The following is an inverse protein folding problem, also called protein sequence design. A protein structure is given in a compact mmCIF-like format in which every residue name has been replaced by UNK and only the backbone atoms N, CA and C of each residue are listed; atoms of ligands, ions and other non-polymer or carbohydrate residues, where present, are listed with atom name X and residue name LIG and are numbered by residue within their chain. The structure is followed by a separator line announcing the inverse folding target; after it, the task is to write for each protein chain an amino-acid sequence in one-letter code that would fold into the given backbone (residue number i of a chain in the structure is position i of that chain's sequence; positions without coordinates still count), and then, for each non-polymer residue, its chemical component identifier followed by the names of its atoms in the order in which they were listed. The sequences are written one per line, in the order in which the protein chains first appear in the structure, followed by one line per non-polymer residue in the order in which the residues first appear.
data_IF_056585289347
#
_entry.id   IF_056585289347
#
_cell.length_a   1.000
_cell.length_b   1.000
_cell.length_c   1.000
_cell.angle_alpha   90.00
_cell.angle_beta   90.00
_cell.angle_gamma   90.00
#
_symmetry.space_group_name_H-M   'P 1'
#
loop_
_entity.id
_entity.type
_entity.pdbx_description
1 polymer ?
#
# COMPACT_ATOMS: atom_id res chain seq x y z
N UNK A 1 28.13 -43.55 -19.32
CA UNK A 1 27.16 -44.34 -18.79
C UNK A 1 26.87 -43.41 -17.37
N UNK A 2 26.01 -42.25 -17.50
CA UNK A 2 25.74 -41.55 -16.21
C UNK A 2 24.98 -40.19 -16.78
N UNK A 3 24.29 -40.29 -17.90
CA UNK A 3 23.29 -38.86 -18.36
C UNK A 3 21.99 -39.60 -18.87
N UNK A 4 21.48 -40.50 -18.19
CA UNK A 4 20.03 -40.97 -18.52
C UNK A 4 18.96 -41.48 -17.27
N UNK A 5 19.17 -40.61 -16.31
CA UNK A 5 18.60 -40.20 -15.42
C UNK A 5 18.16 -39.25 -14.85
N UNK A 6 17.93 -38.23 -15.97
CA UNK A 6 16.48 -36.84 -15.84
C UNK A 6 15.30 -37.54 -16.04
N UNK A 7 14.90 -38.00 -15.20
CA UNK A 7 13.36 -37.95 -14.83
C UNK A 7 12.87 -37.15 -14.29
N UNK A 8 12.57 -36.13 -15.25
CA UNK A 8 11.72 -35.06 -15.65
C UNK A 8 11.93 -33.67 -13.22
N UNK A 9 12.99 -33.89 -13.37
CA UNK A 9 12.90 -32.86 -12.36
C UNK A 9 11.40 -32.03 -12.41
N UNK A 10 10.53 -32.33 -11.73
CA UNK A 10 8.99 -31.58 -11.12
C UNK A 10 9.16 -29.78 -10.58
N UNK A 11 10.50 -29.50 -10.88
CA UNK A 11 10.86 -27.91 -10.23
C UNK A 11 10.74 -27.31 -11.21
N UNK A 12 10.57 -25.66 -10.21
CA UNK A 12 10.40 -24.77 -11.05
C UNK A 12 12.16 -24.46 -11.14
N UNK A 13 11.77 -23.77 -12.69
CA UNK A 13 13.31 -23.13 -13.41
C UNK A 13 12.89 -21.96 -13.95
N UNK A 14 13.93 -20.92 -14.15
CA UNK A 14 13.52 -19.68 -15.05
C UNK A 14 11.97 -19.00 -14.87
N UNK A 15 11.79 -18.67 -13.62
CA UNK A 15 10.32 -18.66 -13.58
C UNK A 15 10.51 -17.59 -12.64
N UNK A 16 9.39 -16.79 -12.83
CA UNK A 16 9.24 -14.68 -12.46
C UNK A 16 8.18 -14.88 -11.91
N UNK A 17 8.15 -14.62 -10.58
CA UNK A 17 6.58 -13.93 -10.38
C UNK A 17 6.53 -12.76 -9.25
N UNK A 18 5.65 -12.20 -9.22
CA UNK A 18 5.18 -10.65 -8.43
C UNK A 18 4.40 -10.78 -7.11
N UNK A 19 4.96 -10.48 -6.79
CA UNK A 19 4.44 -10.56 -4.73
C UNK A 19 4.43 -9.75 -3.88
N UNK A 20 4.57 -9.53 -2.48
CA UNK A 20 4.69 -8.44 -1.32
C UNK A 20 5.38 -9.35 -0.40
N UNK A 21 6.40 -9.23 -0.02
CA UNK A 21 6.96 -9.42 1.58
C UNK A 21 6.17 -8.67 2.64
N UNK A 22 5.47 -9.35 3.30
CA UNK A 22 4.64 -8.66 4.48
C UNK A 22 4.85 -9.48 5.50
N UNK A 23 5.23 -8.81 6.87
CA UNK A 23 5.44 -9.10 8.55
C UNK A 23 4.08 -8.95 9.06
N UNK A 24 3.70 -10.30 9.69
CA UNK A 24 2.30 -10.57 10.25
C UNK A 24 2.48 -10.43 11.84
N UNK A 25 1.70 -10.22 12.50
CA UNK A 25 1.96 -10.01 13.68
C UNK A 25 0.91 -10.92 14.95
N UNK A 26 0.90 -12.11 15.00
CA UNK A 26 -0.41 -12.87 15.54
C UNK A 26 -0.48 -11.95 17.10
N UNK A 27 -1.71 -12.91 17.37
CA UNK A 27 -2.19 -11.82 18.75
C UNK A 27 -1.49 -12.44 19.47
N UNK A 28 -0.83 -13.38 19.94
CA UNK A 28 0.51 -13.54 20.62
C UNK A 28 1.93 -13.01 20.30
N UNK A 29 1.50 -11.94 19.55
CA UNK A 29 3.44 -11.28 19.81
C UNK A 29 4.14 -11.89 18.43
N UNK A 30 3.73 -13.35 18.23
CA UNK A 30 4.70 -13.82 17.14
C UNK A 30 4.48 -13.35 15.90
N UNK A 31 6.03 -12.77 15.35
CA UNK A 31 6.44 -12.65 14.13
C UNK A 31 6.34 -13.48 13.50
N UNK A 32 6.11 -12.96 12.11
CA UNK A 32 6.06 -14.48 11.09
C UNK A 32 6.61 -13.15 9.72
N UNK A 33 7.34 -13.67 8.58
CA UNK A 33 7.38 -13.08 7.57
C UNK A 33 6.80 -14.08 6.05
N UNK A 34 5.68 -13.42 5.68
CA UNK A 34 5.25 -14.00 4.46
C UNK A 34 5.21 -13.75 3.26
N UNK A 35 5.53 -14.16 1.82
CA UNK A 35 5.74 -13.25 0.81
C UNK A 35 4.49 -13.88 -0.01
N UNK A 36 3.58 -13.18 0.17
CA UNK A 36 2.47 -13.08 -0.76
C UNK A 36 2.41 -12.74 -2.17
N UNK A 37 2.15 -14.16 -2.86
CA UNK A 37 2.41 -14.04 -4.53
C UNK A 37 1.21 -13.36 -5.14
N UNK A 38 0.92 -12.55 -5.93
CA UNK A 38 -0.20 -12.11 -6.36
C UNK A 38 -0.65 -12.01 -8.06
N UNK A 39 0.53 -12.29 -9.05
CA UNK A 39 1.22 -11.94 -10.52
C UNK A 39 1.71 -13.23 -10.89
N UNK A 40 1.99 -13.64 -12.14
CA UNK A 40 3.15 -14.49 -12.48
C UNK A 40 3.20 -13.86 -14.12
N UNK A 41 4.76 -14.00 -14.54
CA UNK A 41 5.19 -13.34 -15.36
C UNK A 41 5.80 -14.41 -16.83
N UNK A 42 6.65 -15.41 -15.37
CA UNK A 42 7.01 -16.50 -16.58
C UNK A 42 7.32 -17.83 -15.76
N UNK A 43 7.10 -18.70 -16.29
CA UNK A 43 7.06 -20.28 -15.63
C UNK A 43 8.06 -21.08 -16.44
N UNK A 44 8.76 -21.83 -16.22
CA UNK A 44 9.75 -22.93 -16.49
C UNK A 44 10.33 -22.11 -18.14
N UNK A 45 10.89 -21.39 -18.06
CA UNK A 45 11.09 -20.43 -19.36
C UNK A 45 10.11 -19.89 -20.70
N UNK A 46 8.74 -19.87 -20.19
CA UNK A 46 8.07 -19.54 -20.44
C UNK A 46 7.07 -18.42 -20.20
N UNK A 47 7.10 -17.31 -21.24
CA UNK A 47 6.77 -16.24 -20.81
C UNK A 47 5.59 -15.83 -21.11
N UNK A 48 4.68 -15.68 -20.07
CA UNK A 48 3.29 -15.55 -19.93
C UNK A 48 2.57 -14.44 -19.51
N UNK A 49 3.48 -13.46 -19.76
CA UNK A 49 3.00 -11.85 -19.67
C UNK A 49 1.94 -11.32 -20.38
N UNK A 50 2.01 -12.02 -21.80
CA UNK A 50 1.00 -12.14 -22.91
C UNK A 50 -0.72 -12.00 -22.14
N UNK A 51 -0.67 -13.52 -21.52
CA UNK A 51 -1.89 -13.78 -20.74
C UNK A 51 -2.36 -12.87 -20.22
N UNK A 52 -4.02 -13.03 -20.06
CA UNK A 52 -4.61 -12.32 -18.75
C UNK A 52 -4.46 -12.67 -17.49
N UNK A 53 -4.88 -11.25 -16.43
CA UNK A 53 -4.71 -11.82 -15.17
C UNK A 53 -5.29 -13.13 -15.04
N UNK A 54 -6.26 -13.44 -15.08
CA UNK A 54 -6.72 -14.71 -14.89
C UNK A 54 -6.43 -15.82 -15.13
N UNK A 55 -5.62 -16.13 -16.19
CA UNK A 55 -4.69 -17.09 -16.53
C UNK A 55 -3.31 -16.74 -15.64
N UNK A 56 -2.61 -16.18 -15.77
CA UNK A 56 -1.45 -15.63 -14.53
C UNK A 56 -1.45 -16.17 -13.63
N UNK A 57 -2.74 -15.54 -12.62
CA UNK A 57 -3.14 -15.84 -11.54
C UNK A 57 -3.86 -17.47 -11.28
N UNK A 58 -4.31 -18.44 -12.57
CA UNK A 58 -4.11 -19.60 -12.48
C UNK A 58 -2.92 -20.54 -12.36
N UNK A 59 -1.85 -20.28 -13.46
CA UNK A 59 -0.73 -20.38 -12.69
C UNK A 59 -0.59 -20.66 -11.81
N UNK A 60 -0.19 -19.40 -11.58
CA UNK A 60 0.47 -19.20 -10.04
C UNK A 60 -0.54 -20.37 -9.34
N UNK A 61 -1.70 -20.29 -8.89
CA UNK A 61 -2.69 -20.74 -8.26
C UNK A 61 -2.11 -22.75 -8.54
N UNK A 62 -2.38 -23.28 -9.10
CA UNK A 62 -2.15 -24.04 -9.59
C UNK A 62 -1.12 -25.24 -10.48
N UNK A 63 -0.28 -24.41 -10.75
CA UNK A 63 0.65 -25.02 -11.14
C UNK A 63 2.31 -24.81 -10.31
N UNK A 64 2.42 -23.14 -10.03
CA UNK A 64 3.92 -22.72 -9.05
C UNK A 64 3.40 -23.14 -7.82
N UNK A 65 2.59 -22.90 -7.05
CA UNK A 65 2.00 -22.94 -5.65
C UNK A 65 2.67 -24.15 -5.21
N UNK A 66 1.50 -25.29 -6.05
CA UNK A 66 1.77 -26.19 -5.56
C UNK A 66 3.00 -27.13 -5.66
N UNK A 67 4.05 -26.84 -6.47
CA UNK A 67 5.35 -27.22 -6.77
C UNK A 67 6.09 -26.85 -5.88
N UNK A 68 6.09 -25.08 -4.88
CA UNK A 68 6.62 -24.62 -3.59
C UNK A 68 6.26 -25.58 -2.34
N UNK A 69 5.22 -25.64 -2.67
CA UNK A 69 4.68 -26.43 -1.63
C UNK A 69 5.01 -27.96 -1.19
N UNK A 70 4.82 -28.65 -2.23
CA UNK A 70 5.56 -29.86 -2.42
C UNK A 70 7.04 -29.81 -2.18
N UNK A 71 7.84 -29.05 -2.67
CA UNK A 71 9.80 -28.67 -2.39
C UNK A 71 9.51 -28.71 -1.14
N UNK A 72 8.90 -27.62 -0.26
CA UNK A 72 9.01 -27.28 1.27
C UNK A 72 8.66 -28.23 2.22
N UNK A 73 7.81 -28.96 1.74
CA UNK A 73 7.22 -30.54 2.22
C UNK A 73 8.57 -31.58 2.48
N UNK A 74 8.96 -31.92 1.38
CA UNK A 74 10.14 -32.85 1.30
C UNK A 74 11.18 -32.05 1.80
N UNK A 75 11.55 -30.64 1.94
CA UNK A 75 13.29 -30.33 2.21
C UNK A 75 12.83 -29.33 3.54
N UNK A 76 12.29 -30.03 4.28
CA UNK A 76 12.08 -29.84 5.98
C UNK A 76 13.34 -28.88 6.26
N UNK A 77 14.40 -29.05 6.29
CA UNK A 77 15.59 -28.62 6.35
C UNK A 77 15.57 -26.85 5.69
N UNK A 78 15.28 -26.90 4.63
CA UNK A 78 15.15 -25.88 3.54
C UNK A 78 14.00 -24.70 4.42
N UNK A 79 12.66 -25.55 4.58
CA UNK A 79 11.19 -24.69 5.17
C UNK A 79 11.70 -24.05 6.58
N UNK A 80 12.47 -24.47 7.55
CA UNK A 80 13.13 -24.25 8.25
C UNK A 80 13.86 -22.87 8.83
N UNK A 81 14.01 -22.55 7.47
CA UNK A 81 15.93 -21.85 7.45
C UNK A 81 15.54 -20.91 6.04
N UNK A 82 14.22 -21.35 5.53
CA UNK A 82 13.42 -20.06 4.17
C UNK A 82 13.34 -18.66 4.56
N UNK A 83 13.29 -18.31 5.52
CA UNK A 83 12.66 -16.96 6.85
C UNK A 83 11.67 -16.29 6.27
N UNK A 84 10.59 -17.01 5.43
CA UNK A 84 9.71 -16.45 5.03
C UNK A 84 8.65 -17.63 4.42
N UNK A 85 7.28 -17.38 4.85
CA UNK A 85 6.59 -18.29 3.88
C UNK A 85 5.73 -17.89 2.83
N UNK A 86 6.16 -18.71 1.65
CA UNK A 86 5.36 -18.30 0.34
C UNK A 86 4.10 -18.60 0.18
N UNK A 87 2.85 -17.82 -0.14
CA UNK A 87 1.58 -17.80 0.05
C UNK A 87 0.58 -17.66 -1.20
N UNK A 88 -0.34 -17.75 -1.84
CA UNK A 88 -1.13 -16.99 -2.67
C UNK A 88 -2.17 -15.94 -2.12
N UNK A 89 -1.95 -14.80 -2.78
CA UNK A 89 -2.28 -13.37 -2.39
C UNK A 89 -4.22 -13.63 -2.80
N UNK A 90 -5.06 -13.84 -1.71
CA UNK A 90 -6.37 -13.58 -1.97
C UNK A 90 -6.91 -13.18 -3.04
N UNK A 91 -8.05 -13.09 -3.91
CA UNK A 91 -8.22 -12.00 -4.60
C UNK A 91 -9.93 -12.29 -4.56
N UNK A 92 -10.63 -11.20 -4.43
CA UNK A 92 -11.64 -10.83 -4.46
C UNK A 92 -12.32 -10.07 -5.99
N UNK A 93 -13.75 -10.44 -6.32
CA UNK A 93 -14.09 -9.66 -7.40
C UNK A 93 -14.18 -8.21 -6.81
N UNK A 94 -14.69 -7.29 -7.90
CA UNK A 94 -14.45 -5.69 -7.91
C UNK A 94 -16.04 -5.64 -6.89
N UNK A 95 -16.96 -6.54 -7.31
CA UNK A 95 -18.27 -6.21 -6.34
C UNK A 95 -18.06 -6.90 -4.45
N UNK A 96 -16.97 -7.36 -4.30
CA UNK A 96 -17.16 -8.00 -3.22
C UNK A 96 -16.26 -7.10 -2.31
N UNK A 97 -16.22 -5.79 -2.56
CA UNK A 97 -15.17 -5.05 -2.38
C UNK A 97 -15.69 -4.31 -0.67
N UNK A 98 -16.84 -4.55 -0.40
CA UNK A 98 -17.57 -4.15 1.23
C UNK A 98 -17.36 -5.75 2.35
N UNK A 99 -16.83 -6.86 1.42
CA UNK A 99 -16.53 -7.98 2.28
C UNK A 99 -15.32 -7.88 2.23
N UNK A 100 -14.32 -6.92 1.50
CA UNK A 100 -13.06 -6.93 1.64
C UNK A 100 -12.72 -5.88 2.63
N UNK A 101 -13.17 -4.32 2.53
CA UNK A 101 -13.12 -3.76 3.70
C UNK A 101 -13.70 -4.18 5.14
N UNK A 102 -14.17 -5.24 5.28
CA UNK A 102 -14.69 -5.40 6.28
C UNK A 102 -13.20 -6.40 6.77
N UNK A 103 -12.56 -7.20 5.77
CA UNK A 103 -11.72 -7.72 6.61
C UNK A 103 -10.80 -7.20 6.68
N UNK A 104 -10.50 -6.13 6.12
CA UNK A 104 -9.19 -5.19 6.16
C UNK A 104 -8.62 -5.19 7.79
N UNK A 105 -9.45 -4.41 8.65
CA UNK A 105 -8.75 -4.61 9.89
C UNK A 105 -8.57 -5.43 10.46
N UNK A 106 -8.73 -6.85 10.29
CA UNK A 106 -8.67 -8.17 11.08
C UNK A 106 -7.24 -8.78 10.37
N UNK A 107 -6.80 -8.36 8.91
CA UNK A 107 -5.33 -8.75 9.04
C UNK A 107 -4.17 -8.66 9.62
N UNK A 108 -3.18 -9.59 9.89
CA UNK A 108 -2.12 -9.33 11.03
C UNK A 108 -1.03 -8.91 10.23
N UNK A 109 -0.96 -7.98 9.11
CA UNK A 109 -0.18 -7.11 8.48
C UNK A 109 -0.98 -5.85 8.23
N UNK A 110 -0.23 -4.88 7.81
CA UNK A 110 -0.36 -3.90 7.70
C UNK A 110 -1.45 -3.48 6.24
N UNK A 111 -2.25 -2.33 6.32
CA UNK A 111 -2.71 -2.21 5.35
C UNK A 111 -3.12 -1.01 4.77
N UNK A 112 -3.13 -0.41 4.07
CA UNK A 112 -3.52 0.74 3.59
C UNK A 112 -4.40 1.61 2.64
N UNK A 113 -5.17 0.40 2.06
CA UNK A 113 -5.93 0.79 0.53
C UNK A 113 -6.73 -0.85 -0.04
N UNK A 114 -7.08 -0.86 -1.18
CA UNK A 114 -7.06 -1.46 -1.73
C UNK A 114 -6.52 -1.56 -3.50
N UNK A 115 -6.73 -2.50 -3.99
CA UNK A 115 -5.40 -2.54 -5.01
C UNK A 115 -6.72 -3.56 -6.33
N UNK A 116 -7.25 -2.74 -7.31
CA UNK A 116 -7.91 -3.10 -8.28
C UNK A 116 -7.37 -3.57 -9.71
N UNK A 117 -7.09 -5.20 -9.94
CA UNK A 117 -6.32 -5.06 -10.84
C UNK A 117 -7.51 -5.65 -12.02
N UNK A 118 -7.21 -5.36 -13.31
CA UNK A 118 -7.93 -5.86 -14.54
C UNK A 118 -7.89 -7.31 -15.11
N UNK A 119 -9.26 -8.03 -14.61
CA UNK A 119 -8.82 -9.38 -14.65
C UNK A 119 -8.50 -10.04 -16.35
N UNK A 120 -8.84 -8.90 -17.79
CA UNK A 120 -8.22 -9.25 -19.42
C UNK A 120 -7.39 -8.92 -19.55
N UNK A 121 -6.66 -7.87 -18.45
CA UNK A 121 -5.45 -6.89 -19.03
C UNK A 121 -4.29 -8.15 -19.11
N UNK A 122 -3.23 -8.20 -20.20
CA UNK A 122 -1.73 -8.53 -20.27
C UNK A 122 -1.13 -7.67 -19.29
N UNK A 123 -0.26 -8.56 -18.29
CA UNK A 123 0.95 -7.79 -17.72
C UNK A 123 1.64 -6.86 -18.86
N UNK A 124 1.65 -5.81 -17.80
CA UNK A 124 2.28 -4.14 -18.47
C UNK A 124 3.46 -4.02 -17.83
N UNK A 125 4.48 -3.83 -18.41
CA UNK A 125 6.13 -3.27 -17.72
C UNK A 125 5.98 -1.71 -17.38
N UNK A 126 5.78 -1.43 -16.17
CA UNK A 126 5.78 -0.07 -15.98
C UNK A 126 4.79 0.31 -15.70
N UNK A 127 4.24 1.59 -15.81
CA UNK A 127 2.94 2.76 -15.29
C UNK A 127 2.29 1.38 -16.31
N UNK A 128 0.81 1.27 -15.84
CA UNK A 128 -0.36 0.52 -15.78
C UNK A 128 -1.79 1.24 -15.76
N UNK A 129 -2.34 1.68 -16.42
CA UNK A 129 -3.54 2.61 -16.19
C UNK A 129 -4.86 1.65 -15.72
N UNK A 130 -4.27 0.33 -15.86
CA UNK A 130 -5.78 -0.57 -15.55
C UNK A 130 -5.34 -0.91 -14.35
N UNK A 131 -4.41 -1.27 -13.29
CA UNK A 131 -4.47 -1.41 -11.88
C UNK A 131 -4.56 0.28 -11.21
N UNK A 132 -5.35 -0.28 -10.38
CA UNK A 132 -6.39 0.97 -9.55
C UNK A 132 -5.40 0.63 -8.30
N UNK A 133 -4.97 1.82 -7.61
CA UNK A 133 -5.07 2.11 -6.14
C UNK A 133 -5.88 2.88 -5.25
N UNK A 134 -6.39 2.47 -4.63
CA UNK A 134 -7.62 3.10 -4.02
C UNK A 134 -7.08 3.33 -2.35
N UNK A 135 -6.84 4.26 -1.91
CA UNK A 135 -6.19 4.59 -0.28
C UNK A 135 -7.83 5.56 -0.09
N UNK A 136 -8.33 5.38 1.10
CA UNK A 136 -8.73 6.40 2.29
C UNK A 136 -8.28 7.53 2.57
N UNK A 137 -8.71 8.38 2.76
CA UNK A 137 -8.17 9.83 2.70
C UNK A 137 -7.41 9.96 3.63
N UNK A 138 -7.45 9.08 4.91
CA UNK A 138 -6.41 9.42 6.34
C UNK A 138 -5.19 8.32 6.46
N UNK A 139 -5.29 7.31 5.29
CA UNK A 139 -3.80 6.89 4.31
C UNK A 139 -2.86 7.54 3.41
N UNK A 140 -3.73 8.53 2.89
CA UNK A 140 -3.14 9.45 2.09
C UNK A 140 -1.90 10.67 2.64
N UNK A 141 -0.52 10.20 2.70
CA UNK A 141 0.38 10.90 3.20
C UNK A 141 1.41 11.85 2.96
N UNK A 142 1.63 12.90 3.38
CA UNK A 142 2.44 14.09 2.40
C UNK A 142 3.74 14.13 3.69
N UNK A 143 4.90 14.35 3.11
CA UNK A 143 5.99 14.48 3.63
C UNK A 143 6.45 16.08 4.03
N UNK A 144 6.38 16.53 5.14
CA UNK A 144 6.45 18.17 5.45
C UNK A 144 8.07 18.60 6.30
N UNK A 145 8.44 19.41 6.05
CA UNK A 145 9.50 19.70 6.92
C UNK A 145 8.96 20.32 8.03
N UNK A 146 9.30 19.27 9.58
CA UNK A 146 8.74 20.43 10.85
C UNK A 146 9.55 21.56 11.70
N UNK A 147 9.07 22.56 11.67
CA UNK A 147 9.52 24.05 12.38
C UNK A 147 8.35 24.31 13.40
N UNK A 148 9.30 24.61 14.12
CA UNK A 148 8.86 25.38 15.67
C UNK A 148 8.04 27.16 15.46
N UNK A 149 7.21 27.24 15.58
CA UNK A 149 7.29 28.48 15.50
C UNK A 149 8.12 30.10 15.93
N UNK A 150 8.61 30.45 15.92
CA UNK A 150 9.71 31.81 16.12
C UNK A 150 9.01 32.20 16.61
N UNK A 151 8.21 31.99 18.15
CA UNK A 151 7.51 32.96 18.94
C UNK A 151 8.21 34.55 18.90
N UNK A 152 7.79 35.51 18.54
CA UNK A 152 8.50 36.97 18.21
C UNK A 152 8.12 37.61 19.79
N UNK A 153 8.74 36.95 20.94
CA UNK A 153 8.30 37.74 22.51
C UNK A 153 9.89 37.95 22.73
N UNK A 154 10.60 38.73 21.97
CA UNK A 154 11.93 38.55 22.68
C UNK A 154 12.35 40.37 21.86
N UNK A 155 11.52 41.44 22.18
CA UNK A 155 11.13 42.46 23.14
C UNK A 155 10.72 43.18 24.53
N UNK A 156 10.69 42.08 25.26
CA UNK A 156 10.22 42.55 26.64
C UNK A 156 11.65 42.32 27.36
N UNK A 157 12.40 43.56 27.76
CA UNK A 157 12.47 43.21 28.89
C UNK A 157 12.11 42.71 30.65
N UNK A 158 13.00 41.85 31.37
CA UNK A 158 13.61 41.54 32.15
C UNK A 158 12.27 41.02 32.94
N UNK A 159 12.55 39.82 33.28
CA UNK A 159 12.47 38.97 34.85
C UNK A 159 12.59 37.42 35.08
N UNK A 160 13.21 37.36 36.03
CA UNK A 160 12.83 35.60 36.59
C UNK A 160 12.21 34.99 36.46
N UNK A 161 11.98 33.40 36.07
CA UNK A 161 11.27 32.67 36.63
C UNK A 161 11.67 30.82 36.20
N UNK A 162 12.26 30.42 36.92
CA UNK A 162 12.72 28.95 37.06
C UNK A 162 11.53 28.35 36.38
N UNK A 163 9.94 28.87 36.07
CA UNK A 163 9.00 28.40 35.95
C UNK A 163 8.21 28.78 34.58
N UNK A 164 9.08 28.87 33.71
CA UNK A 164 8.70 28.73 31.74
C UNK A 164 8.72 27.28 31.40
N UNK A 165 8.04 26.36 32.43
CA UNK A 165 7.01 24.90 32.15
C UNK A 165 7.38 25.15 30.65
N UNK A 166 8.25 24.47 30.05
CA UNK A 166 8.16 24.99 28.14
C UNK A 166 6.95 24.65 27.94
N UNK A 167 6.23 25.74 27.33
CA UNK A 167 4.98 26.13 26.55
C UNK A 167 5.38 25.28 25.61
N UNK A 168 4.46 24.27 25.21
CA UNK A 168 4.40 23.77 24.04
C UNK A 168 4.05 24.35 22.96
N UNK A 169 5.31 24.47 22.16
CA UNK A 169 5.56 25.07 20.76
C UNK A 169 4.57 25.16 19.95
N UNK A 170 4.23 26.07 19.32
CA UNK A 170 3.26 26.16 17.90
C UNK A 170 4.69 25.32 16.80
N UNK A 171 3.81 24.86 16.00
CA UNK A 171 4.25 23.70 15.16
C UNK A 171 3.58 24.06 13.47
N UNK A 172 5.00 24.74 12.68
CA UNK A 172 4.59 24.71 11.58
C UNK A 172 5.13 23.49 10.15
N UNK A 173 4.16 23.15 9.31
CA UNK A 173 4.82 22.67 8.37
C UNK A 173 5.12 23.41 6.75
N UNK A 174 6.03 23.22 6.29
CA UNK A 174 7.36 23.67 5.30
C UNK A 174 6.83 22.94 4.31
N UNK A 175 6.73 23.19 2.79
CA UNK A 175 6.86 22.44 1.69
C UNK A 175 8.39 22.90 1.03
N UNK A 176 8.80 22.39 0.04
CA UNK A 176 9.62 22.12 -0.55
C UNK A 176 9.11 23.09 -2.04
N UNK A 177 10.00 24.18 -2.51
CA UNK A 177 10.01 25.14 -4.00
C UNK A 177 10.49 24.53 -4.74
N UNK A 178 10.56 25.17 -5.96
CA UNK A 178 11.49 25.06 -7.10
C UNK A 178 13.51 25.74 -6.56
N UNK A 179 13.61 26.31 -5.77
CA UNK A 179 14.59 26.69 -5.75
C UNK A 179 15.30 25.83 -4.36
N UNK A 180 14.48 24.75 -4.00
CA UNK A 180 15.15 23.55 -2.96
C UNK A 180 14.53 24.51 -1.36
N UNK A 181 14.56 25.26 -1.35
CA UNK A 181 14.12 26.45 -0.09
C UNK A 181 13.01 25.73 0.29
N UNK A 182 12.53 25.75 1.69
CA UNK A 182 11.64 25.41 2.40
C UNK A 182 10.66 26.44 2.77
N UNK A 183 9.47 26.57 2.24
CA UNK A 183 8.25 27.73 2.90
C UNK A 183 7.07 27.10 3.37
N UNK A 184 6.71 27.88 4.56
CA UNK A 184 5.43 28.18 5.02
C UNK A 184 4.30 27.30 4.49
N UNK A 185 3.57 26.13 4.73
CA UNK A 185 2.54 25.81 4.34
C UNK A 185 1.04 25.47 4.85
N UNK A 186 1.21 25.48 6.22
CA UNK A 186 0.22 25.07 7.21
C UNK A 186 0.60 25.01 8.83
N UNK A 187 -0.38 25.11 9.56
CA UNK A 187 0.14 24.94 10.82
C UNK A 187 -0.17 23.41 11.50
N UNK A 188 0.09 22.71 12.46
CA UNK A 188 0.09 21.58 12.66
C UNK A 188 -0.28 21.85 14.46
N UNK A 189 -1.42 21.29 14.90
CA UNK A 189 -1.61 21.18 16.24
C UNK A 189 -1.61 19.79 16.71
N UNK A 190 -0.48 19.30 17.65
CA UNK A 190 -0.87 18.40 18.35
C UNK A 190 -1.21 18.24 19.85
N UNK A 191 -1.74 17.07 19.77
CA UNK A 191 -2.22 17.01 20.89
C UNK A 191 -1.37 16.99 22.39
N UNK A 192 -1.99 16.61 23.72
CA UNK A 192 -0.74 17.04 24.98
C UNK A 192 -0.41 15.54 25.02
N UNK A 193 -1.00 14.70 24.40
CA UNK A 193 -0.95 13.17 24.82
C UNK A 193 0.52 12.93 23.94
N UNK A 194 0.46 13.16 22.63
CA UNK A 194 1.63 12.82 21.48
C UNK A 194 2.65 13.99 21.86
N UNK A 195 2.12 15.15 21.96
CA UNK A 195 3.59 15.71 22.50
C UNK A 195 4.38 15.33 23.75
N UNK A 196 3.71 14.54 24.37
CA UNK A 196 4.86 13.85 25.91
C UNK A 196 4.93 12.59 24.97
N UNK A 197 4.07 12.11 24.43
CA UNK A 197 5.35 10.94 23.67
C UNK A 197 6.26 11.18 22.89
N UNK A 198 6.64 12.17 22.02
CA UNK A 198 7.43 12.61 21.25
C UNK A 198 8.89 13.09 22.21
N UNK A 199 8.10 13.93 23.26
CA UNK A 199 9.41 14.69 24.28
C UNK A 199 10.27 13.11 25.35
N UNK A 200 9.40 11.85 25.01
CA UNK A 200 9.78 10.69 25.53
C UNK A 200 10.68 10.03 24.83
N UNK A 201 10.54 10.15 23.76
CA UNK A 201 11.35 9.54 22.20
C UNK A 201 12.78 10.50 22.43
N UNK A 202 12.91 11.13 23.16
CA UNK A 202 14.33 11.84 23.22
C UNK A 202 14.74 12.97 21.63
N UNK A 203 13.54 12.62 21.04
CA UNK A 203 14.03 12.95 19.24
C UNK A 203 13.53 14.36 19.59
N UNK A 204 14.09 15.14 19.02
CA UNK A 204 14.13 16.90 18.50
C UNK A 204 13.49 16.50 16.82
N UNK A 205 12.21 17.38 17.04
CA UNK A 205 11.26 17.46 16.39
C UNK A 205 11.67 18.67 14.82
N UNK A 206 12.52 19.61 15.37
CA UNK A 206 12.29 20.91 14.37
C UNK A 206 13.68 20.11 13.34
N UNK A 207 13.19 20.69 12.57
CA UNK A 207 14.20 20.85 11.29
C UNK A 207 14.53 19.17 10.51
N UNK A 208 13.36 18.44 11.10
CA UNK A 208 13.09 16.93 10.66
C UNK A 208 11.81 17.30 9.49
N UNK A 209 11.88 15.64 9.04
CA UNK A 209 11.16 15.45 7.77
C UNK A 209 9.54 14.65 8.36
N UNK A 210 8.75 15.00 8.50
CA UNK A 210 7.86 13.94 9.24
C UNK A 210 6.80 14.08 7.86
N UNK A 211 6.19 12.18 8.05
CA UNK A 211 5.17 12.22 7.18
C UNK A 211 3.64 12.45 7.89
N UNK A 212 2.79 12.81 7.41
CA UNK A 212 1.44 13.69 7.50
C UNK A 212 0.46 13.15 6.78
N UNK A 213 -0.59 12.39 7.61
CA UNK A 213 -1.73 12.81 7.23
C UNK A 213 -2.93 13.71 7.08
N UNK A 214 -3.79 14.03 6.32
CA UNK A 214 -4.66 14.71 6.93
C UNK A 214 -6.06 14.69 7.92
N UNK A 215 -6.79 15.11 9.03
CA UNK A 215 -7.73 15.15 9.72
C UNK A 215 -8.58 15.82 8.77
N UNK A 216 -9.66 14.85 8.89
CA UNK A 216 -10.80 15.96 8.18
C UNK A 216 -12.30 15.55 9.12
N UNK A 217 -13.15 16.45 9.50
CA UNK A 217 -14.12 16.78 9.98
C UNK A 217 -15.22 16.83 9.50
N UNK A 218 -16.60 16.15 9.45
CA UNK A 218 -17.37 16.06 8.90
C UNK A 218 -18.24 17.43 9.20
N UNK A 219 -18.42 18.35 8.14
CA UNK A 219 -19.43 19.63 8.86
C UNK A 219 -20.61 19.87 7.74
N UNK A 220 -21.67 20.78 8.19
CA UNK A 220 -22.63 20.50 7.04
C UNK A 220 -22.51 21.33 6.06
N UNK A 221 -21.47 21.29 5.53
CA UNK A 221 -20.98 21.77 4.18
C UNK A 221 -20.71 20.90 3.42
N UNK A 222 -19.60 19.93 3.85
CA UNK A 222 -18.89 19.05 3.59
C UNK A 222 -17.45 18.33 4.18
N UNK A 223 -16.48 18.06 3.76
CA UNK A 223 -15.51 17.42 4.52
C UNK A 223 -14.42 18.60 4.84
N UNK A 224 -14.09 19.03 5.91
CA UNK A 224 -12.88 20.13 6.07
C UNK A 224 -11.89 19.41 6.21
N UNK A 225 -10.67 19.79 5.88
CA UNK A 225 -9.39 19.32 6.63
C UNK A 225 -9.26 20.19 8.10
N UNK A 226 -9.43 20.02 9.21
CA UNK A 226 -8.95 20.42 9.96
C UNK A 226 -8.08 20.36 10.63
N UNK A 227 -6.91 19.34 10.72
CA UNK A 227 -5.37 19.50 10.69
C UNK A 227 -4.64 18.36 10.47
N UNK A 228 -3.77 18.49 10.70
CA UNK A 228 -2.42 17.27 10.54
C UNK A 228 -2.17 16.39 11.55
N UNK A 229 -1.86 15.33 11.26
CA UNK A 229 -1.60 13.98 11.70
C UNK A 229 0.04 13.57 11.99
N UNK A 230 0.71 13.52 12.43
CA UNK A 230 2.53 12.99 12.39
C UNK A 230 1.66 11.12 12.54
N UNK A 231 2.51 10.95 11.03
CA UNK A 231 2.27 9.43 11.10
C UNK A 231 4.01 8.76 11.59
N UNK A 232 4.97 9.37 11.22
CA UNK A 232 6.21 9.04 11.64
C UNK A 232 7.14 10.07 11.25
N UNK A 233 8.13 9.85 11.62
CA UNK A 233 10.00 10.33 11.18
C UNK A 233 10.07 10.19 10.24
N UNK A 234 10.56 10.70 9.12
CA UNK A 234 11.67 10.62 7.43
C UNK A 234 12.60 10.39 7.54
N UNK A 235 13.25 9.73 8.12
CA UNK A 235 14.72 10.24 8.93
C UNK A 235 15.36 9.08 7.39
N UNK A 236 15.11 8.75 6.54
CA UNK A 236 15.43 8.44 5.21
C UNK A 236 14.88 9.97 4.17
N UNK A 237 14.76 10.94 4.26
CA UNK A 237 14.76 12.56 4.05
C UNK A 237 15.26 12.98 4.15
N UNK A 238 16.19 13.98 3.76
CA UNK A 238 16.34 15.06 3.96
C UNK A 238 15.56 16.21 2.99
N UNK A 239 14.57 16.10 2.53
CA UNK A 239 13.81 17.11 1.91
C UNK A 239 12.41 16.73 1.93
N UNK A 240 11.47 17.77 2.09
CA UNK A 240 10.37 17.73 2.00
C UNK A 240 9.64 17.12 0.76
N UNK A 241 8.29 16.74 0.47
CA UNK A 241 7.57 16.97 -0.69
C UNK A 241 7.95 18.40 -1.51
N UNK A 242 7.94 18.55 -2.80
CA UNK A 242 7.83 19.08 -3.90
C UNK A 242 6.46 19.80 -3.79
N UNK A 243 6.30 21.36 -3.71
CA UNK A 243 4.62 22.08 -3.73
C UNK A 243 3.82 21.54 -4.85
N UNK A 244 4.13 20.95 -6.10
CA UNK A 244 3.48 20.07 -7.51
C UNK A 244 3.19 18.86 -6.84
N UNK A 245 3.78 17.99 -6.17
CA UNK A 245 3.26 16.76 -5.28
C UNK A 245 1.97 16.88 -4.52
N UNK A 246 2.86 18.17 -3.11
CA UNK A 246 1.04 18.49 -2.53
C UNK A 246 0.02 18.62 -3.16
N UNK A 247 0.05 19.51 -3.79
CA UNK A 247 -1.20 20.42 -4.15
C UNK A 247 -1.97 19.20 -5.23
N UNK A 248 -0.96 17.99 -6.28
CA UNK A 248 -1.81 17.24 -6.82
C UNK A 248 -2.05 15.84 -5.88
N UNK A 249 -1.21 16.17 -4.67
CA UNK A 249 -1.84 14.97 -3.71
C UNK A 249 -3.61 14.95 -2.88
N UNK A 250 -3.50 16.49 -2.59
CA UNK A 250 -4.40 17.17 -1.65
C UNK A 250 -5.73 17.40 -2.94
N UNK A 251 -5.79 17.40 -4.23
CA UNK A 251 -6.30 17.69 -5.57
C UNK A 251 -7.19 16.48 -5.31
N UNK A 252 -6.14 14.88 -5.10
CA UNK A 252 -6.58 13.84 -5.53
C UNK A 252 -7.33 13.72 -4.27
N UNK A 253 -6.92 13.86 -2.78
CA UNK A 253 -7.78 13.49 -1.69
C UNK A 253 -9.06 14.13 -1.74
N UNK A 254 -9.30 15.80 -2.56
CA UNK A 254 -10.75 16.27 -2.79
C UNK A 254 -11.89 15.49 -3.51
N UNK A 255 -11.15 15.45 -4.55
CA UNK A 255 -11.36 14.23 -5.55
C UNK A 255 -11.78 13.00 -5.41
N UNK A 256 -11.31 12.19 -4.26
CA UNK A 256 -11.03 11.20 -3.65
C UNK A 256 -12.43 10.52 -3.66
N UNK A 257 -12.68 8.89 -4.52
CA UNK A 257 -13.98 8.34 -3.73
C UNK A 257 -13.31 7.80 -2.65
N UNK A 258 -14.60 8.41 -1.70
CA UNK A 258 -14.54 7.93 -0.27
C UNK A 258 -15.05 6.05 -0.61
N UNK A 259 -14.85 5.57 0.82
CA UNK A 259 -15.27 4.08 1.23
C UNK A 259 -16.77 4.24 1.17
N UNK A 260 -17.72 4.98 1.51
CA UNK A 260 -19.11 4.83 1.20
C UNK A 260 -19.56 5.11 -0.26
N UNK A 261 -18.79 5.96 -1.12
CA UNK A 261 -19.00 6.18 -2.46
C UNK A 261 -18.78 4.94 -3.24
N UNK A 262 -17.49 4.20 -2.96
CA UNK A 262 -17.44 3.12 -3.42
C UNK A 262 -18.32 1.49 -2.98
N UNK A 263 -18.23 1.59 -2.31
CA UNK A 263 -19.01 0.45 -1.48
C UNK A 263 -21.13 0.90 -2.07
N UNK A 264 -21.26 2.17 -2.00
CA UNK A 264 -22.55 2.55 -3.25
C UNK A 264 -22.29 2.62 -4.37
N UNK A 265 -21.32 2.02 -5.12
CA UNK A 265 -20.86 1.79 -6.81
C UNK A 265 -21.16 -0.06 -6.83
N UNK A 266 -21.08 -0.62 -5.58
CA UNK A 266 -21.10 -1.98 -5.69
C UNK A 266 -22.23 -2.93 -6.66
N UNK A 267 -23.55 -2.64 -5.94
CA UNK A 267 -24.67 -3.13 -6.75
C UNK A 267 -24.80 -2.38 -8.50
N UNK A 268 -24.03 -1.83 -9.07
CA UNK A 268 -23.92 -1.09 -10.42
C UNK A 268 -22.62 -1.82 -11.14
N UNK A 269 -22.00 -2.38 -10.30
CA UNK A 269 -20.75 -2.68 -10.85
C UNK A 269 -21.46 -4.87 -10.94
N UNK A 270 -21.62 -5.27 -9.92
CA UNK A 270 -22.34 -6.74 -9.80
C UNK A 270 -23.34 -6.28 -10.89
N UNK A 271 -24.03 -5.98 -11.04
CA UNK A 271 -25.41 -5.67 -12.26
C UNK A 271 -24.33 -5.51 -13.57
N UNK A 272 -23.45 -4.82 -13.83
CA UNK A 272 -22.76 -4.66 -14.97
C UNK A 272 -22.18 -5.84 -15.46
N UNK A 273 -21.52 -7.07 -14.22
CA UNK A 273 -20.83 -7.99 -14.28
C UNK A 273 -21.55 -8.55 -14.71
N UNK A 274 -23.12 -9.04 -14.55
CA UNK A 274 -23.93 -10.33 -14.44
C UNK A 274 -24.88 -10.04 -15.68
N UNK A 275 -24.74 -8.66 -16.51
CA UNK A 275 -25.26 -8.18 -17.81
C UNK A 275 -25.42 -9.68 -18.84
N UNK A 276 -25.99 -10.19 -19.56
CA UNK A 276 -25.96 -10.65 -20.87
C UNK A 276 -24.71 -10.18 -21.57
N UNK A 277 -25.08 -8.93 -22.23
CA UNK A 277 -24.55 -8.86 -23.46
C UNK A 277 -23.19 -8.71 -23.02
N UNK A 278 -22.56 -7.89 -21.47
CA UNK A 278 -21.28 -8.04 -21.27
C UNK A 278 -20.31 -9.74 -20.64
N UNK A 279 -21.41 -10.41 -20.29
CA UNK A 279 -21.17 -11.99 -19.68
C UNK A 279 -20.59 -12.86 -21.41
N UNK A 280 -21.59 -12.40 -22.25
CA UNK A 280 -21.27 -12.99 -23.92
C UNK A 280 -19.83 -12.34 -23.87
N UNK A 281 -19.73 -10.87 -23.82
CA UNK A 281 -18.56 -10.32 -24.25
C UNK A 281 -17.24 -11.16 -23.43
N UNK A 282 -17.50 -11.45 -22.63
CA UNK A 282 -15.89 -12.26 -21.60
C UNK A 282 -15.99 -13.50 -22.18
N UNK A 283 -17.14 -14.51 -22.13
CA UNK A 283 -17.17 -15.89 -23.05
C UNK A 283 -16.45 -16.06 -24.44
N UNK A 284 -16.50 -14.95 -24.98
CA UNK A 284 -15.94 -14.57 -26.08
C UNK A 284 -14.42 -14.58 -26.26
N UNK A 285 -14.43 -13.86 -25.54
CA UNK A 285 -12.83 -13.13 -25.10
C UNK A 285 -12.00 -14.28 -24.64
N UNK A 286 -12.45 -15.29 -23.82
CA UNK A 286 -12.10 -16.49 -22.80
C UNK A 286 -12.01 -17.56 -24.43
N UNK A 287 -13.09 -17.43 -25.11
CA UNK A 287 -12.70 -18.68 -26.51
C UNK A 287 -12.13 -18.47 -27.44
N UNK A 288 -11.43 -17.06 -27.46
CA UNK A 288 -10.21 -16.34 -28.51
C UNK A 288 -9.01 -16.64 -27.79
N UNK A 289 -8.86 -16.94 -26.64
CA UNK A 289 -7.03 -17.04 -26.01
C UNK A 289 -6.94 -18.66 -26.46
N UNK A 290 -5.37 -18.72 -26.29
CA UNK A 290 -4.72 -19.71 -26.88
C UNK A 290 -4.80 -20.54 -25.56
N UNK A 291 -5.63 -22.21 -26.02
CA UNK A 291 -5.00 -22.91 -24.96
C UNK A 291 -3.79 -23.20 -24.48
N UNK A 292 -3.33 -21.98 -23.54
CA UNK A 292 -2.34 -22.43 -23.13
C UNK A 292 -1.55 -23.48 -22.17
N UNK A 293 -2.52 -23.84 -21.47
CA UNK A 293 -2.98 -25.55 -20.50
C UNK A 293 -1.89 -26.37 -21.08
N UNK A 294 -0.99 -26.69 -20.44
CA UNK A 294 -0.24 -27.93 -21.46
C UNK A 294 -1.10 -29.15 -21.44
N UNK A 295 -1.54 -29.60 -22.59
CA UNK A 295 -1.99 -30.69 -23.21
C UNK A 295 -1.67 -31.90 -21.73
N UNK A 296 -2.25 -32.55 -21.06
CA UNK A 296 -2.12 -33.68 -20.31
C UNK A 296 -0.57 -34.18 -20.20
#
# INVERSE_FOLDING_TARGET
MSDEIDRQSNDLHDTVLDGELVYETSEEGVNKTKLLLFDCLAINNENVTKLPFQWRYACLQNQVLPIIEAFLRRRTDIRSTLGFEPLLKPMSRAYDVAIVLQKMPNLQHRTDGLIFTCLHSPYTFGSNFKILKWKPPGYVTIDFLLRFKQNMSEKSTCRNTMDKMIEKPSLELHLRTNDNSHVYFDDIAIDDDEWTRWKQCGTCLDGRIVECAPIFVTSCTGKIRENWKIIRLREDKIVANHYSIITRTLESIHHGVSESKLVKSVPGIARNWFHPKRRAKRIRFESTMPSILPSK
#
